data_IF_985493801782
#
_entry.id   IF_985493801782
#
_cell.length_a   1.000
_cell.length_b   1.000
_cell.length_c   1.000
_cell.angle_alpha   90.00
_cell.angle_beta   90.00
_cell.angle_gamma   90.00
#
_symmetry.space_group_name_H-M   'P 1'
#
loop_
_entity.id
_entity.type
_entity.pdbx_description
1 polymer ?
#
# COMPACT_ATOMS: atom_id res chain seq x y z
N UNK A 1 25.73 -4.08 -52.40
CA UNK A 1 24.73 -5.00 -52.52
C UNK A 1 24.65 -5.71 -51.08
N UNK A 2 25.37 -5.01 -49.64
CA UNK A 2 25.56 -6.54 -48.68
C UNK A 2 25.76 -6.14 -47.35
N UNK A 3 25.17 -4.95 -47.27
CA UNK A 3 25.10 -4.31 -45.73
C UNK A 3 23.89 -4.14 -45.47
N UNK A 4 22.26 -4.31 -46.16
CA UNK A 4 21.66 -3.65 -45.73
C UNK A 4 20.62 -5.17 -45.08
N UNK A 5 21.00 -6.65 -45.65
CA UNK A 5 20.80 -7.82 -45.19
C UNK A 5 20.75 -8.11 -43.20
N UNK A 6 21.88 -7.71 -43.35
CA UNK A 6 22.62 -7.96 -41.66
C UNK A 6 21.41 -7.05 -40.71
N UNK A 7 20.78 -5.88 -40.74
CA UNK A 7 20.29 -5.46 -39.89
C UNK A 7 18.88 -5.82 -39.63
N UNK A 8 18.41 -6.33 -40.92
CA UNK A 8 16.59 -6.92 -40.86
C UNK A 8 16.47 -8.36 -39.86
N UNK A 9 17.28 -8.98 -40.21
CA UNK A 9 17.47 -10.60 -39.49
C UNK A 9 17.17 -10.13 -37.45
N UNK A 10 18.20 -9.36 -37.00
CA UNK A 10 18.30 -8.63 -35.81
C UNK A 10 16.52 -8.11 -35.08
N UNK A 11 15.98 -7.70 -35.82
CA UNK A 11 14.40 -7.21 -35.95
C UNK A 11 13.45 -8.35 -35.88
N UNK A 12 13.33 -8.97 -35.99
CA UNK A 12 12.59 -10.31 -36.40
C UNK A 12 12.45 -11.31 -35.46
N UNK A 13 13.60 -11.06 -34.55
CA UNK A 13 13.85 -12.40 -33.54
C UNK A 13 13.27 -11.96 -32.32
N UNK A 14 13.15 -10.79 -31.81
CA UNK A 14 12.64 -10.00 -30.77
C UNK A 14 10.89 -10.25 -30.42
N UNK A 15 10.35 -10.31 -31.90
CA UNK A 15 8.75 -10.62 -31.88
C UNK A 15 8.05 -11.37 -31.47
N UNK A 16 8.61 -12.82 -31.16
CA UNK A 16 8.57 -14.03 -30.95
C UNK A 16 8.42 -14.66 -29.79
N UNK A 17 8.88 -13.59 -28.65
CA UNK A 17 8.12 -14.52 -27.03
C UNK A 17 8.01 -13.74 -26.90
N UNK A 18 6.37 -13.49 -26.30
CA UNK A 18 5.88 -13.32 -25.29
C UNK A 18 4.09 -13.38 -25.81
N UNK A 19 3.55 -14.33 -26.22
CA UNK A 19 2.40 -14.89 -26.59
C UNK A 19 1.87 -16.13 -25.49
N UNK A 20 1.01 -15.61 -24.66
CA UNK A 20 0.40 -16.78 -24.09
C UNK A 20 0.50 -17.33 -22.69
N UNK A 21 -0.07 -16.01 -21.07
CA UNK A 21 -1.05 -16.79 -20.07
C UNK A 21 -1.76 -15.90 -19.95
N UNK A 22 -2.64 -16.90 -20.46
CA UNK A 22 -4.01 -16.80 -20.18
C UNK A 22 -4.35 -16.99 -18.42
N UNK A 23 -4.37 -16.05 -17.83
CA UNK A 23 -4.76 -16.60 -16.12
C UNK A 23 -5.83 -15.78 -16.01
N UNK A 24 -6.79 -15.89 -15.68
CA UNK A 24 -7.94 -15.44 -14.79
C UNK A 24 -7.88 -14.89 -13.59
N UNK A 25 -7.97 -13.30 -13.92
CA UNK A 25 -8.41 -12.62 -12.77
C UNK A 25 -9.31 -12.20 -12.18
N UNK A 26 -9.57 -12.95 -11.30
CA UNK A 26 -10.45 -11.82 -10.38
C UNK A 26 -10.43 -10.67 -10.27
N UNK A 27 -11.47 -9.94 -10.82
CA UNK A 27 -11.83 -8.45 -10.43
C UNK A 27 -12.14 -8.14 -8.93
N UNK A 28 -10.92 -8.01 -8.42
CA UNK A 28 -10.86 -7.23 -7.51
C UNK A 28 -11.59 -6.01 -7.25
N UNK A 29 -12.69 -5.71 -6.82
CA UNK A 29 -13.52 -4.59 -6.89
C UNK A 29 -12.86 -3.13 -6.48
N UNK A 30 -12.72 -2.14 -7.65
CA UNK A 30 -13.05 -1.10 -8.06
C UNK A 30 -13.64 -0.86 -6.39
N UNK A 31 -12.97 0.04 -4.97
CA UNK A 31 -13.96 0.36 -3.33
C UNK A 31 -12.87 0.19 -2.67
N UNK A 32 -12.17 0.59 -2.51
CA UNK A 32 -11.64 1.26 -1.02
C UNK A 32 -12.61 0.84 0.00
N UNK A 33 -13.29 -0.12 0.65
CA UNK A 33 -14.27 -0.41 1.23
C UNK A 33 -13.84 -2.06 1.51
N UNK A 34 -12.86 -2.27 2.74
CA UNK A 34 -12.57 -3.47 2.86
C UNK A 34 -11.97 -3.13 4.95
N UNK A 35 -13.24 -3.33 5.83
CA UNK A 35 -12.80 -4.43 6.26
C UNK A 35 -11.92 -4.95 7.79
N UNK A 36 -12.51 -4.52 8.73
CA UNK A 36 -11.91 -4.82 10.11
C UNK A 36 -12.02 -6.44 10.33
N UNK A 37 -11.58 -7.12 9.73
CA UNK A 37 -11.86 -8.89 10.49
C UNK A 37 -12.09 -8.74 12.36
N UNK A 38 -12.60 -8.00 12.54
CA UNK A 38 -13.09 -7.96 13.79
C UNK A 38 -13.49 -9.00 14.21
N UNK A 39 -12.79 -10.32 15.69
CA UNK A 39 -13.33 -11.14 16.57
C UNK A 39 -13.87 -10.39 17.76
N UNK A 40 -12.85 -8.96 18.25
CA UNK A 40 -13.18 -8.23 19.23
C UNK A 40 -12.32 -6.81 19.40
N UNK A 41 -12.12 -6.59 18.08
CA UNK A 41 -11.44 -5.10 18.08
C UNK A 41 -12.20 -4.44 16.81
N UNK A 42 -12.12 -3.04 17.40
CA UNK A 42 -12.48 -2.28 16.92
C UNK A 42 -11.30 -1.38 16.37
N UNK A 43 -11.12 -1.15 14.78
CA UNK A 43 -10.06 -0.86 14.14
C UNK A 43 -10.42 0.07 13.10
N UNK A 44 -10.64 1.21 12.91
CA UNK A 44 -10.66 2.25 12.28
C UNK A 44 -9.84 3.00 11.38
N UNK A 45 -9.52 2.97 10.55
CA UNK A 45 -8.92 4.43 9.79
C UNK A 45 -9.52 5.66 9.63
N UNK A 46 -8.46 6.62 10.47
CA UNK A 46 -9.32 8.18 10.44
C UNK A 46 -8.14 8.94 9.15
N UNK A 47 -8.40 9.26 8.39
CA UNK A 47 -8.01 9.91 7.22
C UNK A 47 -8.09 11.55 7.59
N UNK A 48 -7.06 12.37 8.19
CA UNK A 48 -6.95 13.86 8.83
C UNK A 48 -7.24 14.70 7.45
N UNK A 49 -6.20 14.22 6.28
CA UNK A 49 -6.34 15.72 5.96
C UNK A 49 -7.02 15.21 4.16
N UNK A 50 -7.11 14.50 3.75
CA UNK A 50 -8.00 13.90 2.45
C UNK A 50 -9.22 14.21 2.12
N UNK A 51 -9.40 14.75 0.77
CA UNK A 51 -10.59 15.66 0.37
C UNK A 51 -11.14 14.23 -0.32
N UNK A 52 -11.20 13.23 -0.92
CA UNK A 52 -11.33 12.17 -1.45
C UNK A 52 -11.61 10.80 -0.64
N UNK A 53 -11.30 10.87 0.34
CA UNK A 53 -11.03 9.61 1.28
C UNK A 53 -10.30 8.69 0.96
N UNK A 54 -9.05 9.26 0.24
CA UNK A 54 -7.96 8.09 -0.41
C UNK A 54 -6.77 8.52 -0.10
N UNK A 55 -5.80 7.72 0.30
CA UNK A 55 -4.42 8.30 0.88
C UNK A 55 -3.74 8.86 0.20
N UNK A 56 -2.77 10.21 0.15
CA UNK A 56 -2.19 10.95 -0.94
C UNK A 56 -0.85 11.11 -0.58
N UNK A 57 0.16 11.43 -1.01
CA UNK A 57 1.26 11.75 -0.70
C UNK A 57 1.13 13.38 -0.32
N UNK A 58 1.84 13.45 0.84
CA UNK A 58 2.65 14.29 2.15
C UNK A 58 0.97 14.72 2.87
N UNK A 59 -0.28 13.90 2.75
CA UNK A 59 -1.15 14.19 3.56
C UNK A 59 -0.80 12.98 5.04
N UNK A 60 -2.07 13.28 5.91
CA UNK A 60 -1.86 12.38 7.41
C UNK A 60 -2.85 11.72 7.56
N UNK A 61 -2.80 10.60 8.15
CA UNK A 61 -3.68 9.53 8.61
C UNK A 61 -3.36 8.94 10.04
N UNK A 62 -4.59 8.58 11.03
CA UNK A 62 -4.49 8.24 12.31
C UNK A 62 -5.57 6.97 12.21
N UNK A 63 -5.48 6.18 13.12
CA UNK A 63 -6.14 5.32 13.25
C UNK A 63 -6.88 5.19 15.32
N UNK A 64 -8.12 4.75 15.49
CA UNK A 64 -8.95 4.62 15.91
C UNK A 64 -8.56 3.17 16.77
N UNK A 65 -8.02 2.94 17.36
CA UNK A 65 -8.01 1.10 18.25
C UNK A 65 -8.53 0.71 19.30
N UNK A 66 -9.24 0.09 19.42
CA UNK A 66 -9.57 -1.15 20.60
C UNK A 66 -9.60 -2.51 20.53
N UNK A 67 -9.07 -3.16 21.23
CA UNK A 67 -8.65 -4.16 21.46
C UNK A 67 -8.94 -4.65 22.74
N UNK A 68 -9.61 -6.05 23.41
CA UNK A 68 -9.16 -6.75 24.33
C UNK A 68 -8.83 -7.91 24.38
N UNK A 69 -7.87 -7.92 23.04
CA UNK A 69 -6.69 -8.93 22.93
C UNK A 69 -5.32 -9.16 22.92
N UNK A 70 -4.90 -7.63 23.68
CA UNK A 70 -3.69 -6.96 24.39
C UNK A 70 -3.47 -5.85 24.57
N UNK A 71 -2.91 -5.32 25.40
CA UNK A 71 -3.43 -3.81 26.57
C UNK A 71 -1.60 -3.34 25.20
N UNK A 72 -1.00 -3.90 24.33
CA UNK A 72 -0.02 -3.18 23.64
C UNK A 72 -0.32 -3.18 21.94
N UNK A 73 -1.13 -2.79 21.46
CA UNK A 73 -1.53 -2.92 20.25
C UNK A 73 -0.79 -2.52 19.43
N UNK A 74 -0.19 -3.07 18.27
CA UNK A 74 1.00 -2.25 16.87
C UNK A 74 -0.32 -1.49 15.74
N UNK A 75 0.21 -0.51 15.11
CA UNK A 75 -0.35 -0.76 13.82
C UNK A 75 0.87 -0.37 12.85
N UNK A 76 0.55 -1.49 12.13
CA UNK A 76 1.78 -1.26 10.40
C UNK A 76 0.83 -0.71 9.12
N UNK A 77 1.16 0.52 8.68
CA UNK A 77 0.70 0.67 7.63
C UNK A 77 1.87 0.57 6.17
N UNK A 78 1.14 -0.05 5.47
CA UNK A 78 1.69 -0.20 4.12
C UNK A 78 0.86 0.52 2.68
N UNK A 79 1.98 1.39 2.16
CA UNK A 79 1.14 1.69 1.04
C UNK A 79 2.18 1.51 -0.45
N UNK A 80 1.10 1.25 -1.30
CA UNK A 80 1.64 0.55 -2.58
C UNK A 80 0.95 1.83 -4.12
N UNK A 81 1.67 1.67 -5.14
CA UNK A 81 1.48 2.54 -6.42
C UNK A 81 1.48 1.35 -7.47
N UNK A 82 0.88 1.02 -7.85
CA UNK A 82 0.83 0.30 -9.05
C UNK A 82 1.05 -1.30 -8.43
N UNK A 83 1.21 -1.96 -7.28
CA UNK A 83 1.97 -2.45 -6.68
C UNK A 83 3.04 -2.42 -6.45
N UNK A 84 3.45 -1.31 -6.14
CA UNK A 84 5.10 -1.68 -5.73
C UNK A 84 4.49 -0.59 -4.44
N UNK A 85 5.79 -1.21 -3.50
CA UNK A 85 5.56 -0.91 -1.95
C UNK A 85 6.24 0.57 -2.21
N UNK A 86 5.23 1.94 -1.59
CA UNK A 86 6.01 3.39 -1.71
C UNK A 86 6.31 3.87 -0.41
N UNK A 87 5.40 3.26 0.60
CA UNK A 87 5.79 3.76 1.95
C UNK A 87 5.17 2.50 3.59
N UNK A 88 6.46 2.67 4.10
CA UNK A 88 5.94 1.73 5.36
C UNK A 88 6.48 2.30 6.61
N UNK A 89 5.70 2.03 7.35
CA UNK A 89 5.54 2.33 8.78
C UNK A 89 4.94 1.96 9.93
N UNK A 90 5.22 1.81 10.80
CA UNK A 90 4.61 1.06 12.51
C UNK A 90 5.06 1.79 13.25
N UNK A 91 3.60 1.62 14.24
CA UNK A 91 3.28 3.00 15.70
C UNK A 91 2.55 1.39 16.92
N UNK A 92 2.96 2.29 18.30
CA UNK A 92 2.17 1.27 19.07
C UNK A 92 0.91 2.17 19.33
N UNK A 93 -0.56 1.93 19.70
CA UNK A 93 -1.29 2.61 19.76
C UNK A 93 -2.31 2.27 21.45
N UNK A 94 -1.25 2.32 22.35
CA UNK A 94 -1.66 2.19 23.93
C UNK A 94 -0.31 3.12 25.03
N UNK A 95 -1.51 3.40 26.16
CA UNK A 95 -0.39 3.85 27.48
C UNK A 95 0.64 3.57 27.78
N UNK A 96 1.77 4.72 27.69
CA UNK A 96 2.99 4.47 27.69
C UNK A 96 3.79 3.91 26.67
N UNK A 97 3.29 4.08 25.24
CA UNK A 97 4.25 4.29 24.01
C UNK A 97 5.14 5.33 24.01
N UNK A 98 6.24 5.19 23.89
CA UNK A 98 7.37 6.41 24.25
C UNK A 98 7.06 7.42 22.90
N UNK A 99 6.68 7.01 21.66
CA UNK A 99 6.94 7.98 20.54
C UNK A 99 4.91 8.43 20.20
N UNK A 100 4.32 9.03 20.83
CA UNK A 100 2.74 8.74 20.82
C UNK A 100 2.71 10.02 19.20
N UNK A 101 3.66 11.22 18.98
CA UNK A 101 3.80 11.59 17.82
C UNK A 101 3.55 11.37 16.70
N UNK A 102 4.29 9.77 16.91
CA UNK A 102 3.90 8.72 15.21
C UNK A 102 2.65 8.20 14.83
N UNK A 103 1.66 8.08 15.79
CA UNK A 103 0.29 7.23 15.68
C UNK A 103 -0.44 8.51 14.45
N UNK A 104 0.58 9.46 14.28
CA UNK A 104 0.07 10.65 13.18
C UNK A 104 0.77 10.29 12.07
N UNK A 105 0.48 9.86 11.01
CA UNK A 105 1.56 9.25 10.02
C UNK A 105 1.26 10.03 8.81
N UNK A 106 2.30 10.31 8.41
CA UNK A 106 2.99 11.64 7.38
C UNK A 106 3.11 10.35 6.40
N UNK A 107 2.16 10.35 5.13
CA UNK A 107 2.02 9.90 4.04
C UNK A 107 3.12 10.59 3.22
N UNK A 108 4.43 9.91 3.37
CA UNK A 108 5.62 10.55 2.79
C UNK A 108 6.96 9.79 2.86
N UNK A 109 7.56 9.40 1.99
CA UNK A 109 9.15 8.55 1.56
C UNK A 109 9.84 8.87 0.27
N UNK A 110 11.02 8.66 0.30
CA UNK A 110 12.00 8.96 -0.63
C UNK A 110 11.28 8.22 -2.06
N UNK A 111 10.24 7.26 -1.42
CA UNK A 111 9.95 6.18 -3.08
C UNK A 111 8.78 6.90 -3.59
N UNK A 112 8.29 7.56 -2.70
CA UNK A 112 6.69 7.77 -2.97
C UNK A 112 6.73 9.82 -3.33
N UNK A 113 6.69 9.48 -4.66
CA UNK A 113 7.21 11.18 -5.61
C UNK A 113 5.61 11.68 -5.62
N UNK A 114 4.58 11.18 -5.19
CA UNK A 114 3.12 12.18 -5.55
C UNK A 114 2.48 11.22 -5.93
N UNK A 115 1.08 11.33 -5.48
CA UNK A 115 -0.36 11.33 -6.01
C UNK A 115 -0.83 10.28 -5.07
N UNK A 116 -2.12 9.66 -5.08
CA UNK A 116 -2.51 8.54 -4.26
C UNK A 116 -2.48 7.12 -4.81
N UNK A 117 -1.97 6.62 -2.68
CA UNK A 117 -1.71 4.83 -3.29
C UNK A 117 -2.59 3.74 -2.55
N UNK A 118 -2.49 2.96 -2.56
CA UNK A 118 -3.58 2.25 -1.56
C UNK A 118 -2.54 1.46 -0.71
N UNK A 119 -3.20 2.10 0.65
CA UNK A 119 -2.99 1.84 1.71
C UNK A 119 -3.33 0.35 2.50
N UNK A 120 -2.63 -0.59 3.03
CA UNK A 120 -3.10 -1.32 3.99
C UNK A 120 -2.83 -1.42 5.22
N UNK A 121 -3.38 -1.18 6.42
CA UNK A 121 -3.13 -0.94 8.08
C UNK A 121 -3.48 -2.43 8.46
N UNK A 122 -2.52 -2.95 9.11
CA UNK A 122 -2.83 -4.53 10.11
C UNK A 122 -2.22 -3.98 11.44
N UNK A 123 -3.53 -4.15 12.37
CA UNK A 123 -3.24 -4.19 13.62
C UNK A 123 -2.24 -5.85 14.25
N UNK A 124 -1.38 -5.24 15.17
CA UNK A 124 -0.53 -6.48 15.52
C UNK A 124 -0.10 -6.67 16.73
N UNK A 125 0.44 -7.32 17.46
CA UNK A 125 0.62 -7.70 19.01
C UNK A 125 1.47 -8.97 18.83
N UNK A 126 2.69 -8.96 19.51
CA UNK A 126 3.89 -9.84 20.16
C UNK A 126 3.56 -10.67 21.37
#
# INVERSE_FOLDING_TARGET
MFSKALASVFALFFIAMLVLVSASVPAAAKGGRHNASATDSNFALVVLDSTDGVAHWGHQVTFTVSTTATTEPHVSLKCSQSGVLVYATQTGYFAGYLWPWTQVMTLSSVAWTGGSADCVATLYYF
#
